data_IF_119856495293
#
_entry.id   IF_119856495293
#
_cell.length_a   1.000
_cell.length_b   1.000
_cell.length_c   1.000
_cell.angle_alpha   90.00
_cell.angle_beta   90.00
_cell.angle_gamma   90.00
#
_symmetry.space_group_name_H-M   'P 1'
#
loop_
_entity.id
_entity.type
_entity.pdbx_description
1 polymer ?
#
# COMPACT_ATOMS: atom_id res chain seq x y z
N UNK A 1 14.99 22.97 13.15
CA UNK A 1 16.22 21.33 12.72
C UNK A 1 14.83 21.26 11.35
N UNK A 2 15.95 21.37 10.41
CA UNK A 2 15.11 20.80 8.69
C UNK A 2 15.39 19.70 9.19
N UNK A 3 14.01 18.69 9.35
CA UNK A 3 14.37 17.45 9.40
C UNK A 3 14.08 16.96 7.89
N UNK A 4 15.03 16.20 7.18
CA UNK A 4 14.92 16.56 5.29
C UNK A 4 14.02 14.81 4.96
N UNK A 5 12.77 15.05 5.16
CA UNK A 5 11.53 14.14 4.96
C UNK A 5 12.05 12.98 3.94
N UNK A 6 11.63 11.99 3.68
CA UNK A 6 11.90 10.94 2.91
C UNK A 6 10.97 11.67 1.77
N UNK A 7 11.48 11.08 0.30
CA UNK A 7 10.57 11.17 -0.71
C UNK A 7 9.31 11.01 -0.45
N UNK A 8 8.96 9.72 0.10
CA UNK A 8 6.95 9.13 0.35
C UNK A 8 6.55 10.17 1.29
N UNK A 9 7.19 10.77 2.81
CA UNK A 9 6.68 11.69 3.36
C UNK A 9 6.66 12.73 2.76
N UNK A 10 7.64 13.23 1.63
CA UNK A 10 6.99 14.54 0.87
C UNK A 10 5.90 14.05 -0.34
N UNK A 11 5.80 12.52 -0.97
CA UNK A 11 4.76 12.67 -1.45
C UNK A 11 3.09 12.66 -0.74
N UNK A 12 3.23 12.20 0.45
CA UNK A 12 2.15 12.17 1.49
C UNK A 12 1.63 13.90 1.51
N UNK A 13 2.48 14.15 1.90
CA UNK A 13 2.27 16.11 1.77
C UNK A 13 1.64 16.78 0.33
N UNK A 14 2.12 16.26 -0.89
CA UNK A 14 1.89 16.61 -2.07
C UNK A 14 0.19 16.08 -1.84
N UNK A 15 0.19 15.13 -1.76
CA UNK A 15 -1.64 14.41 -1.99
C UNK A 15 -2.14 15.01 -1.14
N UNK A 16 -1.73 16.11 0.15
CA UNK A 16 -2.27 16.40 1.54
C UNK A 16 -2.71 17.60 0.49
N UNK A 17 -1.37 18.31 0.14
CA UNK A 17 -2.00 19.79 -0.28
C UNK A 17 -2.88 19.80 -1.59
N UNK A 18 -2.88 19.09 -2.26
CA UNK A 18 -3.86 18.60 -3.78
C UNK A 18 -5.20 18.64 -2.93
N UNK A 19 -5.86 18.42 -1.80
CA UNK A 19 -6.72 18.01 -1.65
C UNK A 19 -6.95 18.92 0.03
N UNK A 20 -6.42 19.75 0.13
CA UNK A 20 -6.67 21.22 0.69
C UNK A 20 -8.26 21.76 0.84
N UNK A 21 -8.63 21.90 1.22
CA UNK A 21 -10.13 22.57 0.98
C UNK A 21 -10.45 24.35 0.63
N UNK A 22 -8.88 24.98 1.05
CA UNK A 22 -9.28 26.22 0.39
C UNK A 22 -7.79 26.42 -0.95
N UNK A 23 -6.90 25.18 -1.05
CA UNK A 23 -5.92 25.57 -1.88
C UNK A 23 -5.67 24.58 -2.80
N UNK A 24 -6.47 23.69 -1.83
CA UNK A 24 -6.03 22.34 -3.37
C UNK A 24 -7.27 22.13 -4.38
N UNK A 25 -6.90 21.20 -5.51
CA UNK A 25 -6.64 20.96 -6.87
C UNK A 25 -8.48 20.71 -6.67
N UNK A 26 -9.06 21.28 -7.77
CA UNK A 26 -10.56 21.20 -7.92
C UNK A 26 -11.48 20.20 -8.33
N UNK A 27 -9.83 19.55 -8.90
CA UNK A 27 -9.87 17.51 -9.41
C UNK A 27 -10.16 16.84 -8.40
N UNK A 28 -9.13 16.73 -7.63
CA UNK A 28 -8.68 16.42 -6.81
C UNK A 28 -9.70 16.18 -5.32
N UNK A 29 -10.06 17.21 -5.08
CA UNK A 29 -11.18 17.54 -4.22
C UNK A 29 -12.45 16.86 -4.49
N UNK A 30 -12.96 16.93 -5.69
CA UNK A 30 -14.58 16.26 -5.84
C UNK A 30 -14.09 14.78 -6.20
N UNK A 31 -12.75 13.94 -6.04
CA UNK A 31 -12.93 12.86 -5.50
C UNK A 31 -13.32 11.90 -4.50
N UNK A 32 -13.64 10.60 -4.90
CA UNK A 32 -14.13 9.88 -3.66
C UNK A 32 -13.34 8.55 -3.78
N UNK A 33 -13.55 7.53 -2.75
CA UNK A 33 -13.03 6.19 -3.28
C UNK A 33 -14.02 5.54 -3.81
N UNK A 34 -14.79 5.69 -4.64
CA UNK A 34 -15.53 5.37 -5.46
C UNK A 34 -14.90 5.70 -7.03
N UNK A 35 -14.96 6.64 -7.35
CA UNK A 35 -14.10 7.61 -8.18
C UNK A 35 -13.01 7.19 -8.82
N UNK A 36 -11.97 6.74 -7.79
CA UNK A 36 -10.40 6.69 -7.71
C UNK A 36 -10.50 5.04 -8.07
N UNK A 37 -11.23 4.23 -8.09
CA UNK A 37 -11.20 2.74 -8.53
C UNK A 37 -11.02 2.35 -9.68
N UNK A 38 -11.43 3.56 -10.75
CA UNK A 38 -10.90 3.07 -12.28
C UNK A 38 -9.85 3.27 -12.47
N UNK A 39 -9.13 4.46 -11.98
CA UNK A 39 -7.92 4.62 -12.01
C UNK A 39 -6.68 3.61 -11.73
N UNK A 40 -7.09 3.05 -10.20
CA UNK A 40 -6.01 2.40 -9.28
C UNK A 40 -6.60 0.76 -10.14
N UNK A 41 -7.61 0.76 -10.48
CA UNK A 41 -7.33 -0.99 -11.93
C UNK A 41 -6.83 -0.95 -13.32
N UNK A 42 -6.76 0.85 -13.77
CA UNK A 42 -6.21 0.85 -15.20
C UNK A 42 -4.60 0.75 -14.90
N UNK A 43 -4.12 1.34 -13.51
CA UNK A 43 -2.75 1.67 -13.30
C UNK A 43 -2.44 -0.13 -13.12
N UNK A 44 -2.93 -0.79 -12.31
CA UNK A 44 -2.57 -2.14 -12.40
C UNK A 44 -2.95 -3.21 -13.29
N UNK A 45 -3.35 -2.81 -14.38
CA UNK A 45 -3.45 -3.56 -15.50
C UNK A 45 -1.94 -2.98 -16.64
N UNK A 46 -2.04 -1.04 -16.16
CA UNK A 46 -0.74 -0.47 -16.76
C UNK A 46 0.71 -1.50 -16.48
N UNK A 47 0.99 -1.56 -15.10
CA UNK A 47 2.05 -2.48 -14.49
C UNK A 47 2.39 -3.77 -15.15
N UNK A 48 1.14 -3.87 -14.95
CA UNK A 48 1.13 -5.58 -15.26
C UNK A 48 1.48 -5.92 -16.71
N UNK A 49 1.35 -5.29 -17.83
CA UNK A 49 1.68 -4.88 -19.06
C UNK A 49 2.86 -4.29 -19.39
N UNK A 50 3.19 -3.36 -18.48
CA UNK A 50 4.97 -2.79 -18.36
C UNK A 50 5.71 -4.07 -17.76
N UNK A 51 4.88 -5.13 -16.55
CA UNK A 51 6.14 -6.36 -16.60
C UNK A 51 6.09 -6.97 -17.56
N UNK A 52 4.98 -7.30 -18.12
CA UNK A 52 4.98 -8.43 -19.59
C UNK A 52 5.85 -7.95 -20.69
N UNK A 53 6.56 -6.57 -20.71
CA UNK A 53 6.98 -6.22 -21.83
C UNK A 53 8.58 -6.06 -21.15
N UNK A 54 9.11 -6.10 -20.16
CA UNK A 54 10.14 -6.14 -19.38
C UNK A 54 10.35 -4.35 -19.32
N UNK A 55 10.23 -3.72 -19.35
CA UNK A 55 10.02 -2.60 -19.45
C UNK A 55 10.05 -1.61 -18.14
N UNK A 56 11.36 -1.40 -17.28
CA UNK A 56 12.03 -1.18 -16.09
C UNK A 56 11.14 0.30 -15.86
N UNK A 57 11.17 1.28 -16.93
CA UNK A 57 10.99 2.81 -16.99
C UNK A 57 9.53 2.92 -16.44
N UNK A 58 8.66 2.07 -17.73
CA UNK A 58 7.24 2.05 -17.10
C UNK A 58 7.18 1.90 -16.10
N UNK A 59 7.59 0.53 -15.68
CA UNK A 59 7.13 -0.43 -14.10
C UNK A 59 7.15 0.86 -13.06
N UNK A 60 8.81 1.31 -13.20
CA UNK A 60 8.44 2.47 -12.06
C UNK A 60 7.50 3.39 -12.32
N UNK A 61 7.29 3.97 -12.92
CA UNK A 61 6.05 4.99 -13.45
C UNK A 61 4.89 4.35 -12.57
N UNK A 62 4.34 3.25 -13.35
CA UNK A 62 2.69 2.87 -13.51
C UNK A 62 2.64 1.74 -11.70
N UNK A 63 4.61 1.63 -11.13
CA UNK A 63 4.41 1.12 -9.65
C UNK A 63 4.09 2.22 -8.82
N UNK A 64 4.39 3.55 -9.42
CA UNK A 64 4.41 4.98 -8.74
C UNK A 64 2.85 5.48 -8.39
N UNK A 65 2.11 5.10 -9.65
CA UNK A 65 0.81 5.60 -9.89
C UNK A 65 -0.44 4.52 -9.04
N UNK A 66 0.16 3.04 -8.55
CA UNK A 66 -0.52 2.35 -7.79
C UNK A 66 -0.70 3.13 -6.34
N UNK A 67 0.77 3.76 -6.53
CA UNK A 67 1.30 4.35 -5.00
C UNK A 67 0.62 5.53 -4.74
N UNK A 68 0.75 6.50 -5.63
CA UNK A 68 -0.70 7.21 -5.80
C UNK A 68 -2.09 7.19 -5.10
N UNK A 69 -2.68 6.08 -5.93
CA UNK A 69 -3.96 5.81 -5.43
C UNK A 69 -3.61 5.03 -3.68
N UNK A 70 -2.84 4.30 -3.47
CA UNK A 70 -2.66 4.12 -2.12
C UNK A 70 -2.92 5.30 -1.07
N UNK A 71 -2.04 5.89 -1.70
CA UNK A 71 -1.71 7.36 -0.94
C UNK A 71 -3.15 8.55 -0.81
N UNK A 72 -3.71 8.47 -1.85
CA UNK A 72 -5.44 9.62 -2.12
C UNK A 72 -6.07 8.49 -1.23
N UNK A 73 -6.45 7.67 -1.33
CA UNK A 73 -7.78 6.31 -0.87
C UNK A 73 -7.23 6.54 1.08
N UNK A 74 -5.94 7.01 1.31
CA UNK A 74 -5.30 7.18 3.05
C UNK A 74 -5.91 8.50 3.13
N UNK A 75 -5.54 9.82 2.67
CA UNK A 75 -5.75 10.80 2.21
C UNK A 75 -7.28 10.93 2.85
N UNK A 76 -8.41 10.62 1.66
CA UNK A 76 -9.67 10.70 2.14
C UNK A 76 -10.34 9.71 3.37
N UNK A 77 -9.68 8.70 3.54
CA UNK A 77 -9.71 8.12 4.95
C UNK A 77 -9.86 8.95 6.34
N UNK A 78 -8.54 9.80 6.05
CA UNK A 78 -8.45 10.88 7.29
C UNK A 78 -9.14 12.04 6.86
N UNK A 79 -9.25 12.51 6.34
CA UNK A 79 -10.44 13.43 6.22
C UNK A 79 -11.66 13.17 6.79
N UNK A 80 -11.95 11.99 6.51
CA UNK A 80 -13.24 11.56 7.38
C UNK A 80 -13.18 10.91 9.20
N UNK A 81 -12.02 10.83 9.44
CA UNK A 81 -11.50 10.25 10.72
C UNK A 81 -11.30 8.95 11.09
N UNK A 82 -11.14 8.40 9.96
CA UNK A 82 -11.33 6.51 9.68
C UNK A 82 -9.95 6.07 10.06
N UNK A 83 -9.46 6.29 8.93
CA UNK A 83 -7.78 5.81 9.52
C UNK A 83 -6.45 6.45 8.36
N UNK A 84 -5.49 6.89 8.59
CA UNK A 84 -4.63 7.28 7.21
C UNK A 84 -3.45 6.53 7.14
N UNK A 85 -2.40 7.29 6.12
CA UNK A 85 -1.19 5.85 5.73
C UNK A 85 -0.88 5.04 6.47
N UNK A 86 -0.26 5.61 7.94
CA UNK A 86 0.31 4.99 8.79
C UNK A 86 -0.09 4.23 9.13
N UNK A 87 -1.84 4.08 9.38
CA UNK A 87 -2.54 2.84 9.93
C UNK A 87 -2.66 1.58 8.87
N UNK A 88 -2.81 2.27 7.47
CA UNK A 88 -2.42 1.28 6.13
C UNK A 88 -0.90 0.45 6.43
N UNK A 89 -0.18 1.13 6.23
CA UNK A 89 0.97 0.55 6.42
C UNK A 89 0.98 -0.10 7.77
N UNK A 90 0.83 0.24 9.06
CA UNK A 90 1.04 -1.09 10.10
C UNK A 90 0.21 -1.77 10.17
N UNK A 91 -1.01 -1.94 9.35
CA UNK A 91 -1.66 -3.10 9.50
C UNK A 91 -1.01 -3.69 8.22
N UNK A 92 -0.36 -3.83 7.21
CA UNK A 92 0.17 -4.53 6.47
C UNK A 92 1.57 -4.83 6.70
N UNK A 93 2.35 -3.93 7.62
CA UNK A 93 3.39 -4.53 8.12
C UNK A 93 3.28 -6.11 10.02
N UNK A 94 2.67 -5.59 10.19
CA UNK A 94 1.39 -6.36 11.30
C UNK A 94 1.23 -8.10 10.51
N UNK A 95 0.34 -8.06 9.82
CA UNK A 95 0.12 -9.26 8.57
C UNK A 95 0.86 -9.85 8.02
N UNK A 96 2.23 -8.84 7.72
CA UNK A 96 3.44 -9.69 7.13
C UNK A 96 4.52 -10.63 7.99
N UNK A 97 4.45 -9.36 9.39
CA UNK A 97 5.12 -10.07 10.17
C UNK A 97 4.94 -11.15 10.73
N UNK A 98 3.70 -11.36 11.35
CA UNK A 98 3.00 -12.43 11.33
C UNK A 98 2.64 -13.47 10.88
N UNK A 99 3.08 -13.24 9.04
CA UNK A 99 2.94 -14.52 8.34
C UNK A 99 4.11 -14.93 8.43
N UNK A 100 5.60 -14.36 8.35
CA UNK A 100 6.23 -14.91 8.28
C UNK A 100 7.18 -15.40 9.38
N UNK A 101 6.58 -15.98 10.49
CA UNK A 101 7.59 -16.29 11.90
C UNK A 101 8.63 -16.76 11.02
N UNK A 102 9.20 -17.61 10.15
CA UNK A 102 10.48 -17.97 9.97
C UNK A 102 11.61 -17.17 9.49
N UNK A 103 11.27 -16.09 9.02
CA UNK A 103 11.67 -14.86 9.08
C UNK A 103 12.31 -13.97 10.55
N UNK A 104 10.44 -13.47 10.92
CA UNK A 104 10.73 -12.51 12.60
C UNK A 104 10.85 -13.77 13.48
N UNK A 105 11.02 -14.16 13.73
CA UNK A 105 10.47 -14.90 15.46
C UNK A 105 11.86 -16.15 15.17
N UNK A 106 12.75 -16.09 14.06
CA UNK A 106 13.56 -17.42 14.38
C UNK A 106 14.93 -16.52 13.99
N UNK A 107 15.91 -16.12 15.21
CA UNK A 107 17.15 -15.88 15.61
C UNK A 107 17.98 -16.46 14.82
N UNK A 108 18.17 -17.76 14.82
CA UNK A 108 18.99 -18.81 13.72
C UNK A 108 19.32 -19.02 12.35
N UNK A 109 17.80 -17.92 11.69
CA UNK A 109 17.55 -18.29 10.29
C UNK A 109 16.96 -19.81 10.03
N UNK A 110 15.56 -20.46 10.22
CA UNK A 110 15.25 -21.27 9.78
C UNK A 110 15.42 -21.35 8.23
N UNK A 111 16.08 -22.62 7.30
CA UNK A 111 15.88 -22.14 6.11
C UNK A 111 14.51 -23.46 5.81
N UNK A 112 13.56 -23.10 5.77
CA UNK A 112 12.24 -23.68 5.27
C UNK A 112 12.27 -23.87 3.96
N UNK A 113 11.82 -24.73 3.47
CA UNK A 113 11.30 -24.83 1.51
C UNK A 113 10.40 -23.88 0.86
N UNK A 114 10.06 -23.40 -0.55
CA UNK A 114 8.82 -22.68 -0.72
C UNK A 114 7.44 -23.52 -0.27
N UNK A 115 7.56 -24.22 -0.44
CA UNK A 115 6.30 -25.52 -0.35
C UNK A 115 6.01 -25.84 1.16
N UNK A 116 7.19 -25.44 2.16
CA UNK A 116 6.77 -25.04 3.63
C UNK A 116 6.42 -23.85 4.13
N UNK A 117 6.66 -22.51 3.21
CA UNK A 117 6.30 -21.60 3.51
C UNK A 117 4.56 -20.90 2.67
N UNK A 118 4.45 -22.03 1.44
CA UNK A 118 2.85 -21.61 1.47
C UNK A 118 1.89 -22.56 2.78
N UNK A 119 2.01 -23.60 3.10
CA UNK A 119 1.66 -24.81 4.14
C UNK A 119 1.36 -23.26 5.07
N UNK A 120 2.60 -23.08 5.88
CA UNK A 120 2.05 -22.35 6.79
C UNK A 120 1.79 -20.90 6.80
N UNK A 121 1.87 -20.10 5.65
CA UNK A 121 1.40 -18.86 5.02
C UNK A 121 -0.26 -19.62 5.20
N UNK A 122 -0.79 -20.43 4.50
CA UNK A 122 -2.63 -20.83 4.56
C UNK A 122 -3.00 -21.09 5.80
N UNK A 123 -2.50 -22.00 6.32
CA UNK A 123 -2.49 -22.32 7.78
C UNK A 123 -2.96 -21.15 8.64
N UNK A 124 -1.57 -19.95 8.85
CA UNK A 124 -2.28 -18.95 9.39
C UNK A 124 -3.39 -18.11 8.99
N UNK A 125 -3.13 -18.05 7.72
CA UNK A 125 -4.22 -17.36 6.95
C UNK A 125 -5.74 -17.78 7.54
N UNK A 126 -5.63 -19.26 7.62
CA UNK A 126 -7.05 -20.07 7.49
C UNK A 126 -7.40 -20.18 9.23
N UNK A 127 -6.37 -19.77 10.55
CA UNK A 127 -6.57 -19.65 11.72
C UNK A 127 -7.14 -18.06 11.91
N UNK A 128 -6.50 -16.85 11.12
CA UNK A 128 -7.08 -15.37 11.43
C UNK A 128 -8.65 -15.58 10.95
N UNK A 129 -8.80 -16.22 10.23
CA UNK A 129 -10.52 -16.37 9.41
C UNK A 129 -11.63 -16.59 10.46
N UNK A 130 -11.04 -17.60 11.43
CA UNK A 130 -11.55 -18.44 12.55
C UNK A 130 -11.92 -17.14 13.37
N UNK A 131 -11.09 -16.26 14.09
CA UNK A 131 -10.86 -15.26 15.19
C UNK A 131 -11.48 -14.39 14.75
N UNK A 132 -12.14 -14.26 13.53
CA UNK A 132 -12.76 -13.06 13.19
C UNK A 132 -14.37 -13.08 12.98
N UNK A 133 -14.91 -14.54 13.21
CA UNK A 133 -15.97 -14.46 13.41
C UNK A 133 -16.73 -14.37 15.48
#
# INVERSE_FOLDING_TARGET
MNVAHSEFEELVQVVKALRDPETGCPWDLKQTHKTLLSFLFEESYEFKESVDNEDYDHMREEIGDVLLQVVLHSQLASEKNKFNIDDVAKTIKEKIIRRHPHVFDNPEGEKITEEQVKERWNDIKATEKNDQN
#
